data_IF_773781727952
#
_entry.id   IF_773781727952
#
_cell.length_a   1.000
_cell.length_b   1.000
_cell.length_c   1.000
_cell.angle_alpha   90.00
_cell.angle_beta   90.00
_cell.angle_gamma   90.00
#
_symmetry.space_group_name_H-M   'P 1'
#
loop_
_entity.id
_entity.type
_entity.pdbx_description
1 polymer ?
#
# COMPACT_ATOMS: atom_id res chain seq x y z
N UNK A 1 0.18 -14.51 -3.46
CA UNK A 1 0.59 -13.57 -2.61
C UNK A 1 2.03 -13.56 -3.38
N UNK A 2 2.26 -11.80 -2.80
CA UNK A 2 3.62 -11.44 -3.46
C UNK A 2 4.95 -11.78 -2.60
N UNK A 3 5.77 -12.51 -3.43
CA UNK A 3 7.33 -13.05 -3.09
C UNK A 3 8.51 -12.15 -2.44
N UNK A 4 8.50 -11.39 -4.21
CA UNK A 4 9.97 -10.60 -4.03
C UNK A 4 9.63 -9.31 -4.83
N UNK A 5 9.87 -8.03 -4.64
CA UNK A 5 9.95 -6.74 -5.63
C UNK A 5 11.35 -6.53 -5.84
N UNK A 6 11.23 -6.16 -7.14
CA UNK A 6 12.42 -5.16 -7.50
C UNK A 6 12.50 -3.88 -8.50
N UNK A 7 13.31 -2.84 -7.75
CA UNK A 7 12.56 -1.68 -8.03
C UNK A 7 14.46 -0.68 -8.72
N UNK A 8 14.18 -0.41 -9.76
CA UNK A 8 15.36 -0.02 -10.52
C UNK A 8 14.53 2.18 -10.76
N UNK A 9 15.34 2.83 -10.10
CA UNK A 9 15.62 4.39 -10.80
C UNK A 9 14.12 4.70 -9.94
N UNK A 10 13.61 4.33 -8.88
CA UNK A 10 12.29 4.80 -8.29
C UNK A 10 12.17 5.79 -7.15
N UNK A 11 11.77 6.96 -6.70
CA UNK A 11 12.03 7.60 -5.82
C UNK A 11 13.23 7.94 -4.95
N UNK A 12 13.66 7.38 -4.11
CA UNK A 12 14.86 6.87 -3.52
C UNK A 12 15.95 5.76 -3.84
N UNK A 13 15.35 4.94 -4.63
CA UNK A 13 15.64 3.75 -4.90
C UNK A 13 16.82 4.32 -6.18
N UNK A 14 18.14 3.69 -6.43
CA UNK A 14 18.65 2.89 -7.82
C UNK A 14 18.21 2.36 -8.18
N UNK A 15 18.94 1.43 -7.61
CA UNK A 15 18.79 -0.41 -7.51
C UNK A 15 18.35 -1.48 -6.19
N UNK A 16 16.87 -2.25 -5.72
CA UNK A 16 17.01 -2.57 -4.64
C UNK A 16 16.46 -3.69 -4.77
N UNK A 17 16.64 -4.56 -4.09
CA UNK A 17 16.04 -5.77 -4.14
C UNK A 17 14.94 -6.16 -2.90
N UNK A 18 13.56 -6.23 -2.80
CA UNK A 18 13.35 -6.83 -1.80
C UNK A 18 12.62 -8.05 -1.22
N UNK A 19 12.68 -9.14 -0.48
CA UNK A 19 11.67 -10.14 -0.02
C UNK A 19 10.50 -9.46 0.69
N UNK A 20 9.52 -10.38 0.23
CA UNK A 20 8.22 -10.34 0.46
C UNK A 20 7.68 -11.41 1.13
N UNK A 21 7.49 -11.74 2.45
CA UNK A 21 6.70 -12.59 2.74
C UNK A 21 4.97 -12.29 3.12
N UNK A 22 4.65 -13.64 3.92
CA UNK A 22 3.19 -13.42 4.53
C UNK A 22 3.08 -13.97 6.18
N UNK A 23 3.10 -12.48 6.62
CA UNK A 23 2.98 -11.60 6.77
C UNK A 23 4.78 -10.85 6.11
N UNK A 24 4.81 -9.81 6.25
CA UNK A 24 6.34 -8.91 6.47
C UNK A 24 5.82 -7.84 6.72
N UNK A 25 7.03 -7.62 7.10
CA UNK A 25 7.07 -5.99 8.25
C UNK A 25 8.59 -5.04 7.88
N UNK A 26 8.06 -4.12 7.18
CA UNK A 26 9.18 -3.28 6.91
C UNK A 26 9.64 -2.50 7.94
N UNK A 27 11.44 -2.27 8.51
CA UNK A 27 11.74 -1.70 9.81
C UNK A 27 12.40 -0.88 9.75
N UNK A 28 12.64 0.28 10.09
CA UNK A 28 13.43 1.36 9.85
C UNK A 28 13.17 2.76 10.21
N UNK A 29 13.79 3.73 10.36
CA UNK A 29 14.26 5.20 10.99
C UNK A 29 12.92 5.58 9.82
N UNK A 30 12.72 6.99 10.28
CA UNK A 30 11.86 7.74 9.39
C UNK A 30 12.45 7.99 7.88
N UNK A 31 11.92 8.55 6.64
CA UNK A 31 12.65 8.65 5.68
C UNK A 31 13.10 7.52 4.92
N UNK A 32 13.47 6.19 5.51
CA UNK A 32 14.56 4.90 4.86
C UNK A 32 13.98 4.53 3.51
N UNK A 33 13.04 4.88 3.27
CA UNK A 33 12.49 3.91 2.36
C UNK A 33 11.29 2.76 2.00
N UNK A 34 10.83 2.77 3.16
CA UNK A 34 9.94 1.87 3.54
C UNK A 34 8.72 2.30 2.75
N UNK A 35 7.62 3.35 3.07
CA UNK A 35 6.62 4.10 2.35
C UNK A 35 7.14 4.20 0.76
N UNK A 36 8.34 4.53 -0.25
CA UNK A 36 8.29 4.35 -1.06
C UNK A 36 8.23 2.70 -1.48
N UNK A 37 8.73 1.83 -1.05
CA UNK A 37 8.44 0.53 -1.42
C UNK A 37 6.99 -0.19 -1.66
N UNK A 38 6.31 0.78 -0.65
CA UNK A 38 4.99 0.19 -0.79
C UNK A 38 4.29 0.89 -2.23
N UNK A 39 4.70 2.04 -2.03
CA UNK A 39 4.04 2.89 -3.33
C UNK A 39 5.02 2.55 -4.63
N UNK A 40 5.93 1.72 -4.53
CA UNK A 40 6.55 1.08 -5.79
C UNK A 40 5.11 -0.13 -6.05
N UNK A 41 4.47 -0.89 -5.54
CA UNK A 41 3.62 -2.10 -5.32
C UNK A 41 2.69 -1.25 -6.23
N UNK A 42 2.27 -0.24 -5.42
CA UNK A 42 1.23 0.18 -6.01
C UNK A 42 1.18 0.87 -7.23
N UNK A 43 2.36 1.04 -7.59
CA UNK A 43 2.19 1.67 -8.93
C UNK A 43 2.52 0.85 -10.06
N UNK A 44 2.98 -0.62 -9.57
CA UNK A 44 3.45 -1.67 -10.26
C UNK A 44 1.70 -2.41 -10.76
N UNK A 45 1.13 -2.39 -9.56
CA UNK A 45 0.02 -2.72 -9.50
C UNK A 45 -1.63 -1.47 -10.43
N UNK A 46 -1.29 -0.08 -10.80
CA UNK A 46 -2.08 0.25 -11.33
C UNK A 46 -1.19 0.53 -12.56
N UNK A 47 0.22 -0.39 -13.16
CA UNK A 47 0.53 -0.24 -14.37
C UNK A 47 -0.13 -1.78 -15.08
N UNK A 48 -0.04 -2.50 -14.46
CA UNK A 48 -0.66 -4.17 -14.59
C UNK A 48 -1.77 -4.03 -15.16
N UNK A 49 -2.95 -3.17 -14.25
CA UNK A 49 -4.60 -2.93 -14.52
C UNK A 49 -4.35 -1.68 -16.06
N UNK A 50 -3.62 -1.61 -15.75
CA UNK A 50 -4.19 -0.41 -17.31
C UNK A 50 -3.27 -0.45 -18.67
N UNK A 51 -2.00 -1.81 -18.64
CA UNK A 51 -1.58 -2.65 -19.70
C UNK A 51 -2.64 -3.86 -19.71
N UNK A 52 -3.39 -4.29 -18.94
CA UNK A 52 -4.84 -5.35 -19.38
C UNK A 52 -5.72 -5.27 -19.81
N UNK A 53 -6.33 -3.85 -19.19
CA UNK A 53 -7.11 -3.10 -19.80
C UNK A 53 -7.31 -2.60 -21.14
N UNK A 54 -6.06 -2.19 -21.35
CA UNK A 54 -6.07 -1.88 -22.90
C UNK A 54 -5.39 -3.29 -23.65
N UNK A 55 -4.47 -4.23 -23.26
CA UNK A 55 -3.93 -5.09 -24.25
C UNK A 55 -4.23 -6.79 -23.98
N UNK A 56 -5.21 -7.27 -23.00
CA UNK A 56 -5.64 -8.20 -22.32
C UNK A 56 -6.22 -8.73 -23.66
N UNK A 57 -6.04 -9.98 -24.63
CA UNK A 57 -6.77 -10.12 -25.74
C UNK A 57 -6.77 -9.70 -26.94
N UNK A 58 -5.74 -8.74 -26.88
CA UNK A 58 -5.28 -7.75 -28.00
C UNK A 58 -3.98 -7.92 -28.87
N UNK A 59 -4.01 -7.84 -29.59
CA UNK A 59 -2.29 -7.23 -30.48
C UNK A 59 -2.16 -6.56 -30.13
N UNK A 60 -0.73 -6.33 -29.77
CA UNK A 60 0.32 -5.03 -29.37
C UNK A 60 0.65 -4.50 -31.10
N UNK A 61 0.65 -3.47 -31.00
CA UNK A 61 0.83 -2.42 -32.00
C UNK A 61 2.08 -2.99 -32.08
N UNK A 62 2.85 -2.49 -33.28
CA UNK A 62 4.10 -2.81 -33.63
C UNK A 62 4.77 -1.63 -33.24
N UNK A 63 4.22 -0.42 -33.39
CA UNK A 63 4.51 1.05 -33.01
C UNK A 63 4.19 1.67 -31.69
N UNK A 64 4.69 1.98 -30.95
CA UNK A 64 4.45 2.90 -29.70
C UNK A 64 3.22 1.74 -28.81
N UNK A 65 3.63 0.71 -28.56
CA UNK A 65 2.95 -0.38 -27.26
C UNK A 65 2.59 0.18 -26.16
N UNK A 66 2.86 1.12 -25.81
CA UNK A 66 2.95 1.92 -24.48
C UNK A 66 1.62 2.24 -23.86
N UNK A 67 1.14 1.87 -22.59
CA UNK A 67 -0.37 2.59 -22.07
C UNK A 67 -0.29 3.91 -22.01
N UNK A 68 -0.67 4.72 -21.73
CA UNK A 68 -1.05 6.02 -20.87
C UNK A 68 -0.93 5.90 -20.00
N UNK A 69 -0.81 6.40 -18.37
CA UNK A 69 -0.74 6.42 -17.33
C UNK A 69 -1.25 8.32 -16.92
N UNK A 70 -1.66 8.41 -16.41
CA UNK A 70 -2.30 9.82 -16.14
C UNK A 70 -1.91 10.02 -14.46
N UNK A 71 -1.04 10.88 -13.95
CA UNK A 71 -0.64 10.86 -12.68
C UNK A 71 -2.01 10.98 -11.94
N UNK A 72 -3.07 11.24 -12.44
CA UNK A 72 -4.24 11.52 -11.11
C UNK A 72 -4.73 10.30 -11.22
N UNK A 73 -4.62 8.94 -11.77
CA UNK A 73 -5.18 8.04 -12.01
C UNK A 73 -4.23 7.38 -10.32
N UNK A 74 -2.74 7.99 -9.97
CA UNK A 74 -2.51 7.42 -8.87
C UNK A 74 -2.87 7.65 -8.01
N UNK A 75 -3.67 7.48 -7.30
CA UNK A 75 -4.83 7.62 -5.86
C UNK A 75 -3.99 7.22 -4.78
N UNK A 76 -3.11 6.36 -5.07
CA UNK A 76 -2.24 5.35 -3.80
C UNK A 76 -1.11 6.28 -3.72
N UNK A 77 -0.43 7.21 -5.16
CA UNK A 77 0.82 8.01 -4.89
C UNK A 77 0.19 9.56 -5.29
N UNK A 78 -0.54 10.15 -4.63
CA UNK A 78 -0.70 11.46 -5.07
C UNK A 78 0.44 12.14 -5.37
N UNK A 79 0.99 12.62 -6.40
CA UNK A 79 1.96 13.69 -6.80
C UNK A 79 1.74 14.78 -7.28
N UNK A 80 2.00 16.18 -7.40
CA UNK A 80 1.73 17.20 -8.43
C UNK A 80 2.35 17.02 -9.65
N UNK A 81 3.34 16.46 -9.75
CA UNK A 81 4.40 16.23 -11.11
C UNK A 81 4.58 14.95 -11.00
N UNK A 82 4.70 14.13 -12.45
CA UNK A 82 5.00 12.40 -12.69
C UNK A 82 6.20 12.76 -12.32
N UNK A 83 7.84 13.24 -12.81
CA UNK A 83 8.41 13.41 -12.60
C UNK A 83 9.35 13.03 -11.36
N UNK A 84 8.52 13.69 -10.16
CA UNK A 84 8.46 12.56 -8.62
C UNK A 84 8.68 11.11 -8.55
N UNK A 85 8.20 10.69 -8.90
CA UNK A 85 8.59 9.51 -8.98
C UNK A 85 9.94 9.03 -9.63
N UNK A 86 10.35 9.96 -10.22
CA UNK A 86 11.75 9.32 -10.57
C UNK A 86 12.99 9.40 -9.63
N UNK A 87 14.21 8.78 -9.92
CA UNK A 87 15.30 9.33 -8.41
C UNK A 87 15.92 10.66 -9.26
N UNK A 88 15.49 11.09 -7.69
CA UNK A 88 16.56 12.23 -8.30
C UNK A 88 15.81 13.56 -8.85
N UNK A 89 14.36 13.02 -9.88
CA UNK A 89 13.30 13.53 -10.59
C UNK A 89 14.09 13.78 -11.97
N UNK A 90 15.52 12.90 -12.22
CA UNK A 90 16.12 13.13 -13.49
C UNK A 90 15.24 11.74 -14.21
N UNK A 91 15.03 12.34 -15.64
CA UNK A 91 14.09 11.23 -16.33
C UNK A 91 14.71 11.21 -17.71
N UNK A 92 15.68 11.59 -18.03
CA UNK A 92 16.87 11.99 -19.00
C UNK A 92 18.28 11.90 -18.57
N UNK A 93 19.27 10.59 -19.33
CA UNK A 93 20.77 10.79 -19.11
C UNK A 93 21.22 11.37 -20.52
N UNK A 94 22.43 11.91 -20.17
CA UNK A 94 22.73 12.71 -21.52
C UNK A 94 24.67 12.41 -20.98
N UNK A 95 24.59 11.47 -22.34
CA UNK A 95 26.19 11.30 -22.11
C UNK A 95 26.65 12.19 -24.04
N UNK A 96 28.28 12.43 -23.39
CA UNK A 96 29.00 12.76 -24.88
C UNK A 96 29.57 11.24 -25.01
N UNK A 97 29.41 10.53 -26.47
CA UNK A 97 30.85 9.86 -26.92
C UNK A 97 30.96 10.84 -28.65
N UNK A 98 32.23 10.89 -29.02
CA UNK A 98 32.83 11.39 -29.92
C UNK A 98 32.63 12.71 -30.16
N UNK A 99 32.68 13.03 -29.13
CA UNK A 99 31.90 15.07 -29.46
C UNK A 99 30.39 15.21 -29.92
N UNK A 100 29.62 14.27 -29.87
CA UNK A 100 27.84 14.09 -30.01
C UNK A 100 27.23 13.84 -28.65
N UNK A 101 26.70 14.45 -28.45
CA UNK A 101 25.34 14.41 -27.23
C UNK A 101 24.52 13.76 -27.46
N UNK A 102 24.36 12.38 -27.29
CA UNK A 102 23.66 11.31 -26.98
C UNK A 102 22.73 11.37 -25.83
N UNK A 103 21.35 12.04 -25.70
CA UNK A 103 20.46 11.57 -25.19
C UNK A 103 19.25 10.48 -24.77
N UNK A 104 19.54 9.80 -23.61
CA UNK A 104 18.48 8.45 -23.36
C UNK A 104 17.24 9.11 -22.04
N UNK A 105 16.03 8.32 -22.19
CA UNK A 105 15.60 8.79 -21.33
C UNK A 105 15.84 7.60 -20.07
N UNK A 106 16.09 8.01 -18.69
CA UNK A 106 15.87 7.13 -17.50
C UNK A 106 14.81 6.56 -17.50
N UNK A 107 14.28 5.56 -17.01
CA UNK A 107 13.07 4.57 -16.98
C UNK A 107 12.99 4.03 -15.66
N UNK A 108 12.00 4.20 -15.10
CA UNK A 108 11.65 3.17 -13.62
C UNK A 108 11.50 1.52 -14.13
N UNK A 109 11.99 1.02 -13.38
CA UNK A 109 11.82 -0.59 -13.72
C UNK A 109 11.36 -1.13 -12.81
N UNK A 110 9.91 -1.61 -12.60
CA UNK A 110 9.34 -2.64 -11.47
C UNK A 110 9.27 -4.08 -11.75
N UNK A 111 9.75 -4.68 -10.87
CA UNK A 111 9.67 -6.29 -11.08
C UNK A 111 8.99 -6.95 -9.89
N UNK A 112 7.83 -7.41 -10.03
CA UNK A 112 7.28 -8.03 -8.98
C UNK A 112 6.94 -10.18 -9.09
N UNK A 113 7.34 -10.91 -8.08
CA UNK A 113 7.24 -12.11 -8.25
C UNK A 113 6.02 -12.39 -7.65
N UNK A 114 5.46 -13.21 -7.73
CA UNK A 114 4.61 -13.80 -6.81
C UNK A 114 4.07 -15.25 -7.07
N UNK A 115 3.23 -15.85 -6.30
CA UNK A 115 2.32 -17.13 -6.69
C UNK A 115 0.79 -16.96 -6.54
N UNK A 116 0.43 -17.56 -7.02
CA UNK A 116 -1.38 -17.38 -7.55
C UNK A 116 -2.27 -18.63 -8.08
N UNK A 117 -2.97 -18.96 -7.16
CA UNK A 117 -3.45 -20.71 -7.55
C UNK A 117 -2.18 -21.86 -7.77
N UNK A 118 -0.81 -21.86 -6.76
CA UNK A 118 0.40 -22.34 -7.01
C UNK A 118 0.96 -22.21 -8.15
N UNK A 119 0.67 -21.39 -9.19
CA UNK A 119 1.64 -21.09 -9.96
C UNK A 119 2.61 -19.76 -9.94
N UNK A 120 3.85 -19.88 -9.63
CA UNK A 120 4.45 -19.24 -9.74
C UNK A 120 5.15 -18.24 -10.98
N UNK A 121 4.88 -16.53 -11.01
CA UNK A 121 4.96 -15.64 -11.51
C UNK A 121 6.02 -14.54 -11.48
N UNK A 122 6.61 -14.15 -12.41
CA UNK A 122 7.50 -12.42 -12.50
C UNK A 122 6.42 -11.94 -13.68
N UNK A 123 6.34 -10.88 -13.02
CA UNK A 123 5.72 -9.56 -14.00
C UNK A 123 6.53 -8.20 -13.86
N UNK A 124 7.61 -8.00 -14.89
CA UNK A 124 8.19 -7.00 -14.87
C UNK A 124 7.74 -5.71 -15.90
N UNK A 125 7.40 -4.53 -15.26
CA UNK A 125 6.96 -3.44 -16.33
C UNK A 125 7.73 -1.88 -16.00
N UNK A 126 8.38 -1.38 -16.82
CA UNK A 126 8.63 -0.10 -16.83
C UNK A 126 7.70 1.05 -17.43
N UNK A 127 8.34 2.09 -16.50
CA UNK A 127 7.46 3.20 -16.84
C UNK A 127 8.69 4.42 -17.18
N UNK A 128 7.88 5.21 -18.29
CA UNK A 128 9.06 6.38 -19.31
C UNK A 128 8.15 7.65 -19.28
N UNK A 129 9.01 8.38 -18.62
CA UNK A 129 8.31 9.82 -18.67
C UNK A 129 8.18 10.29 -19.89
N UNK A 130 6.57 10.62 -19.90
CA UNK A 130 6.23 11.83 -21.10
C UNK A 130 6.42 13.28 -20.82
N UNK A 131 5.55 13.52 -20.10
CA UNK A 131 5.61 14.80 -19.49
C UNK A 131 5.02 14.92 -17.67
N UNK A 132 4.42 16.02 -17.08
CA UNK A 132 4.46 16.21 -15.74
C UNK A 132 2.70 15.46 -15.51
N UNK A 133 2.14 15.43 -16.32
CA UNK A 133 1.09 15.00 -16.15
C UNK A 133 0.69 13.49 -16.24
N UNK A 134 2.22 13.04 -16.96
CA UNK A 134 1.74 11.56 -17.80
C UNK A 134 3.05 10.59 -17.82
N UNK A 135 3.15 9.58 -17.93
CA UNK A 135 4.06 9.06 -18.53
C UNK A 135 3.14 7.07 -19.35
N UNK A 136 4.31 6.38 -19.71
CA UNK A 136 4.20 5.38 -20.25
C UNK A 136 4.31 3.74 -19.34
N UNK A 137 3.63 3.24 -19.76
CA UNK A 137 3.74 1.68 -18.58
C UNK A 137 3.81 0.82 -20.29
N UNK A 138 5.11 0.00 -19.83
CA UNK A 138 5.20 -1.41 -20.71
C UNK A 138 5.65 -2.15 -20.33
N UNK A 139 5.31 -3.25 -20.95
CA UNK A 139 6.13 -4.44 -20.19
C UNK A 139 7.69 -4.58 -20.58
N UNK A 140 8.20 -4.93 -19.07
CA UNK A 140 9.64 -4.82 -19.32
C UNK A 140 10.81 -5.14 -20.22
N UNK A 141 11.77 -4.45 -20.62
CA UNK A 141 12.50 -4.78 -21.67
C UNK A 141 13.58 -5.95 -21.28
N UNK A 142 13.77 -6.60 -22.22
CA UNK A 142 14.91 -7.72 -21.60
C UNK A 142 16.14 -7.51 -22.73
N UNK A 143 16.48 -6.73 -23.56
CA UNK A 143 17.19 -5.87 -24.23
C UNK A 143 17.34 -4.48 -24.20
N UNK A 144 18.61 -3.96 -24.56
CA UNK A 144 18.61 -2.70 -24.53
C UNK A 144 19.04 -2.43 -26.26
N UNK A 145 17.78 -3.31 -26.94
CA UNK A 145 17.83 -2.55 -28.39
C UNK A 145 16.77 -1.59 -28.88
N UNK A 146 16.67 -0.99 -29.82
CA UNK A 146 15.52 -0.10 -30.89
C UNK A 146 14.23 -0.41 -30.43
N UNK A 147 14.18 -2.40 -30.96
CA UNK A 147 12.90 -3.02 -30.71
C UNK A 147 12.88 -4.12 -29.80
N UNK A 148 12.54 -3.55 -28.33
CA UNK A 148 13.47 -4.73 -27.81
C UNK A 148 12.75 -5.54 -27.62
N UNK A 149 13.27 -7.36 -26.83
CA UNK A 149 11.89 -8.19 -26.83
C UNK A 149 11.97 -7.83 -24.98
N UNK A 150 10.40 -8.01 -24.93
CA UNK A 150 9.63 -7.91 -23.62
C UNK A 150 9.43 -8.41 -22.47
N UNK A 151 9.00 -9.03 -21.45
CA UNK A 151 8.90 -9.80 -20.64
C UNK A 151 6.83 -10.03 -20.79
N UNK A 152 6.81 -11.35 -20.85
CA UNK A 152 5.45 -11.59 -20.96
C UNK A 152 4.31 -11.22 -19.81
N UNK A 153 3.65 -10.54 -19.72
CA UNK A 153 2.29 -10.13 -18.80
C UNK A 153 1.94 -11.78 -18.24
N UNK A 154 1.78 -12.22 -17.30
CA UNK A 154 1.52 -13.42 -16.91
C UNK A 154 -0.33 -13.15 -16.21
N UNK A 155 -0.99 -14.11 -16.62
CA UNK A 155 -2.69 -13.75 -16.37
C UNK A 155 -2.70 -13.99 -14.85
N UNK A 156 -1.92 -14.81 -14.19
CA UNK A 156 -1.58 -15.28 -12.98
C UNK A 156 -1.81 -13.90 -11.91
N UNK A 157 -1.02 -13.29 -12.27
CA UNK A 157 -0.87 -11.85 -12.00
C UNK A 157 -1.98 -10.71 -12.64
N UNK A 158 -2.80 -10.90 -13.18
CA UNK A 158 -4.28 -9.93 -12.95
C UNK A 158 -4.55 -10.25 -11.71
N UNK A 159 -4.90 -11.24 -11.55
CA UNK A 159 -5.71 -11.47 -10.31
C UNK A 159 -5.66 -10.65 -8.95
N UNK A 160 -4.43 -9.99 -8.74
CA UNK A 160 -3.41 -9.35 -7.89
C UNK A 160 -4.46 -8.28 -7.53
N UNK A 161 -4.87 -7.75 -6.25
CA UNK A 161 -5.37 -6.33 -5.26
C UNK A 161 -4.49 -6.30 -4.55
N UNK A 162 -4.29 -4.83 -4.73
CA UNK A 162 -3.27 -3.93 -3.76
C UNK A 162 -4.36 -3.21 -3.64
N UNK A 163 -4.62 -3.17 -1.87
CA UNK A 163 -5.25 -1.46 -0.88
C UNK A 163 -4.25 -0.92 0.05
N UNK A 164 -3.71 -0.10 -0.35
CA UNK A 164 -2.84 0.66 0.29
C UNK A 164 -3.41 2.06 1.40
N UNK A 165 -3.17 1.06 2.70
CA UNK A 165 -3.80 2.55 3.52
C UNK A 165 -2.51 2.82 4.27
N UNK A 166 -2.64 4.42 4.09
CA UNK A 166 -1.55 5.28 4.74
C UNK A 166 -2.07 5.27 6.14
N UNK A 167 -1.07 6.25 6.78
CA UNK A 167 -0.91 6.42 8.48
C UNK A 167 -2.29 7.27 8.58
N UNK A 168 -3.02 6.97 9.50
CA UNK A 168 -4.13 7.92 9.99
C UNK A 168 -3.75 9.71 10.57
N UNK A 169 -4.72 10.47 10.27
CA UNK A 169 -4.58 12.04 10.29
C UNK A 169 -5.83 12.55 11.00
N UNK A 170 -6.50 11.78 12.01
CA UNK A 170 -7.18 11.74 13.13
C UNK A 170 -9.19 11.36 12.47
N UNK A 171 -9.87 12.03 12.92
CA UNK A 171 -11.29 11.82 12.32
C UNK A 171 -12.17 12.61 12.03
N UNK A 172 -12.65 13.20 11.39
CA UNK A 172 -13.37 14.07 10.90
C UNK A 172 -15.04 14.55 11.66
N UNK A 173 -15.33 15.28 12.52
CA UNK A 173 -16.84 15.18 13.57
C UNK A 173 -17.74 14.78 12.72
N UNK A 174 -18.05 15.29 11.39
CA UNK A 174 -18.67 14.61 10.04
C UNK A 174 -18.20 14.29 8.79
N UNK A 175 -19.00 13.27 8.22
CA UNK A 175 -18.75 12.04 7.47
C UNK A 175 -19.37 12.51 6.23
N UNK A 176 -19.59 13.42 5.00
CA UNK A 176 -20.22 12.71 3.70
C UNK A 176 -19.97 11.61 3.21
N UNK A 177 -21.44 10.64 2.63
CA UNK A 177 -21.45 9.80 2.05
C UNK A 177 -20.67 9.92 1.08
N UNK A 178 -19.49 8.80 0.83
CA UNK A 178 -19.36 8.97 -0.58
C UNK A 178 -19.15 7.88 -1.64
N UNK A 179 -19.08 7.89 -2.56
CA UNK A 179 -18.51 6.47 -3.75
C UNK A 179 -17.68 6.05 -3.24
N UNK A 180 -17.30 4.78 -3.77
CA UNK A 180 -15.82 3.62 -3.53
C UNK A 180 -14.46 4.50 -4.52
N UNK A 181 -14.70 5.07 -5.43
CA UNK A 181 -13.76 6.40 -6.29
C UNK A 181 -13.81 7.69 -5.20
N UNK A 182 -14.23 7.74 -4.75
CA UNK A 182 -14.51 8.97 -3.82
C UNK A 182 -13.37 8.71 -2.59
N UNK A 183 -13.74 7.93 -2.35
CA UNK A 183 -13.27 6.97 -0.88
C UNK A 183 -11.43 6.98 -0.88
N UNK A 184 -11.68 5.77 -2.14
CA UNK A 184 -10.08 5.63 -2.18
C UNK A 184 -8.92 6.89 -2.77
N UNK A 185 -9.79 8.28 -3.54
CA UNK A 185 -8.84 9.11 -3.69
C UNK A 185 -8.26 10.01 -2.29
N UNK A 186 -9.50 9.97 -1.54
CA UNK A 186 -9.44 10.88 0.24
C UNK A 186 -8.38 9.92 0.92
N UNK A 187 -8.37 8.32 1.16
CA UNK A 187 -7.45 7.60 1.33
C UNK A 187 -5.90 7.61 0.77
N UNK A 188 -5.67 7.40 -0.75
CA UNK A 188 -4.62 8.25 -1.32
C UNK A 188 -4.04 9.78 -0.68
N UNK A 189 -5.13 10.53 -0.44
CA UNK A 189 -4.44 11.81 -0.25
C UNK A 189 -4.01 12.05 1.32
N UNK A 190 -4.20 10.87 2.03
CA UNK A 190 -4.00 10.55 3.32
C UNK A 190 -5.29 11.15 4.18
N UNK A 191 -6.38 11.60 3.62
CA UNK A 191 -7.70 12.34 4.12
C UNK A 191 -8.44 10.94 4.77
N UNK A 192 -7.41 10.22 5.69
CA UNK A 192 -8.49 9.42 6.31
C UNK A 192 -9.25 9.22 7.09
N UNK A 193 -9.26 10.43 8.08
CA UNK A 193 -10.51 11.25 8.62
C UNK A 193 -11.60 11.69 7.94
N UNK A 194 -11.83 11.18 6.94
CA UNK A 194 -12.79 11.44 6.01
C UNK A 194 -13.62 10.26 5.44
N UNK A 195 -13.27 9.39 5.67
CA UNK A 195 -13.57 7.61 5.40
C UNK A 195 -13.89 6.73 6.15
N UNK A 196 -13.31 6.44 7.58
CA UNK A 196 -13.64 5.96 8.46
C UNK A 196 -15.22 5.12 8.47
N UNK A 197 -16.05 6.45 8.39
CA UNK A 197 -17.37 6.04 8.93
C UNK A 197 -18.35 5.35 7.49
N UNK A 198 -17.55 5.83 6.68
CA UNK A 198 -18.20 5.02 4.72
C UNK A 198 -17.08 4.11 4.99
N UNK A 199 -16.52 3.52 5.21
CA UNK A 199 -15.87 2.13 5.66
C UNK A 199 -16.66 1.16 6.33
N UNK A 200 -16.51 1.30 7.34
CA UNK A 200 -17.85 1.30 7.94
C UNK A 200 -19.33 0.47 7.78
N UNK A 201 -19.97 2.25 7.04
CA UNK A 201 -20.97 1.84 5.99
C UNK A 201 -21.07 0.81 5.40
N UNK A 202 -19.74 0.81 4.25
CA UNK A 202 -19.75 -0.19 3.19
C UNK A 202 -20.05 -1.46 3.57
N UNK A 203 -19.37 -2.02 4.95
CA UNK A 203 -18.76 -3.61 5.37
C UNK A 203 -20.51 -3.58 6.19
N UNK A 204 -21.51 -2.58 7.00
CA UNK A 204 -22.77 -2.79 7.39
C UNK A 204 -23.77 -3.12 6.44
N UNK A 205 -23.87 -2.38 5.37
CA UNK A 205 -24.18 -2.64 3.84
C UNK A 205 -24.10 -3.91 3.15
N UNK A 206 -22.87 -3.97 2.96
CA UNK A 206 -22.92 -4.76 1.98
C UNK A 206 -22.17 -6.65 2.42
N UNK A 207 -22.33 -6.32 3.62
CA UNK A 207 -21.27 -7.55 4.47
C UNK A 207 -21.52 -7.59 5.88
N UNK A 208 -22.59 -7.78 6.55
CA UNK A 208 -23.11 -8.01 7.96
C UNK A 208 -22.34 -8.80 8.70
N UNK A 209 -22.28 -9.96 7.89
CA UNK A 209 -21.42 -11.18 8.71
C UNK A 209 -19.93 -10.39 9.32
N UNK A 210 -18.94 -10.03 8.51
CA UNK A 210 -18.06 -9.43 8.74
C UNK A 210 -18.43 -7.68 9.17
N UNK A 211 -19.59 -7.17 9.61
CA UNK A 211 -19.73 -5.95 10.43
C UNK A 211 -19.84 -6.40 11.81
N UNK A 212 -20.36 -7.81 12.01
CA UNK A 212 -20.24 -8.44 12.99
C UNK A 212 -19.02 -8.84 13.57
N UNK A 213 -17.83 -9.16 12.87
CA UNK A 213 -16.97 -9.35 13.35
C UNK A 213 -16.24 -8.72 13.47
N UNK A 214 -16.07 -6.96 12.95
CA UNK A 214 -15.16 -5.88 13.13
C UNK A 214 -16.10 -5.44 14.33
N UNK A 215 -17.49 -5.30 14.88
CA UNK A 215 -18.06 -5.01 16.02
C UNK A 215 -16.99 -5.90 17.23
N UNK A 216 -17.32 -7.18 16.95
CA UNK A 216 -16.46 -7.93 18.29
C UNK A 216 -15.61 -7.90 18.55
N UNK A 217 -14.26 -7.50 17.33
CA UNK A 217 -13.14 -7.46 17.92
C UNK A 217 -12.77 -6.04 18.17
N UNK A 218 -13.55 -4.78 17.94
CA UNK A 218 -13.27 -3.68 18.90
C UNK A 218 -13.80 -3.76 20.13
N UNK A 219 -15.29 -4.42 20.69
CA UNK A 219 -15.54 -4.57 21.67
C UNK A 219 -14.62 -5.70 22.24
N UNK A 220 -14.27 -6.30 22.06
CA UNK A 220 -13.01 -7.65 22.68
C UNK A 220 -11.65 -6.45 23.35
N UNK A 221 -11.16 -5.60 22.07
CA UNK A 221 -9.57 -4.87 22.48
C UNK A 221 -10.03 -3.47 22.90
N UNK A 222 -11.73 -2.94 22.76
CA UNK A 222 -11.32 -1.51 23.66
C UNK A 222 -12.59 -1.38 25.13
N UNK A 223 -13.21 -2.79 24.74
CA UNK A 223 -14.68 -2.81 26.11
C UNK A 223 -15.90 -1.69 25.19
N UNK A 224 -15.78 -1.24 23.94
CA UNK A 224 -16.44 -0.43 23.25
C UNK A 224 -17.51 -1.06 22.56
N UNK A 225 -18.40 -0.76 22.42
CA UNK A 225 -19.79 -1.43 21.62
C UNK A 225 -20.05 -0.54 20.72
N UNK A 226 -19.93 -0.65 19.36
CA UNK A 226 -20.15 -0.01 18.34
C UNK A 226 -21.51 -0.18 17.73
N UNK A 227 -21.98 1.05 17.71
CA UNK A 227 -23.63 1.38 16.92
C UNK A 227 -23.18 1.37 15.43
N UNK A 228 -24.49 0.47 14.46
CA UNK A 228 -24.23 0.42 13.79
C UNK A 228 -24.01 1.92 13.18
N UNK A 229 -23.51 2.35 11.79
CA UNK A 229 -23.48 3.73 11.05
C UNK A 229 -24.30 3.79 10.24
N UNK A 230 -25.17 5.12 9.94
CA UNK A 230 -26.63 5.59 9.53
C UNK A 230 -26.10 6.55 9.05
N UNK A 231 -26.89 6.79 7.45
CA UNK A 231 -27.08 7.30 6.30
C UNK A 231 -28.19 8.86 6.69
N UNK A 232 -27.60 9.94 6.91
CA UNK A 232 -28.79 10.91 6.55
C UNK A 232 -28.68 11.55 5.98
N UNK A 233 -30.25 11.73 5.00
CA UNK A 233 -30.19 11.51 3.48
C UNK A 233 -30.16 13.40 3.75
N UNK A 234 -30.86 14.41 4.67
CA UNK A 234 -31.12 15.24 4.45
C UNK A 234 -30.05 16.28 4.34
N UNK A 235 -28.78 15.85 5.54
CA UNK A 235 -27.15 16.22 5.10
C UNK A 235 -26.18 15.67 4.05
N UNK A 236 -26.70 14.44 3.56
CA UNK A 236 -25.84 13.93 3.44
C UNK A 236 -24.65 13.06 3.94
N UNK A 237 -25.05 13.02 5.00
CA UNK A 237 -23.79 12.77 6.31
C UNK A 237 -24.10 11.02 6.46
N UNK A 238 -23.01 10.54 7.51
CA UNK A 238 -22.90 8.94 7.52
C UNK A 238 -22.57 9.23 9.61
N UNK A 239 -23.45 9.09 10.09
CA UNK A 239 -23.29 9.22 11.73
C UNK A 239 -22.57 7.78 12.21
N UNK A 240 -22.30 7.77 13.27
CA UNK A 240 -22.18 6.53 13.98
C UNK A 240 -21.82 7.02 15.26
N UNK A 241 -22.06 6.29 16.38
CA UNK A 241 -21.75 6.28 17.36
C UNK A 241 -21.40 5.04 18.20
N UNK A 242 -20.60 5.11 19.56
CA UNK A 242 -20.58 3.94 20.70
C UNK A 242 -21.01 4.42 21.86
N UNK A 243 -21.33 2.80 22.74
CA UNK A 243 -21.38 2.56 23.80
C UNK A 243 -20.00 2.70 24.81
N UNK A 244 -19.73 3.16 25.78
CA UNK A 244 -18.60 2.48 26.78
C UNK A 244 -19.07 3.23 27.96
N UNK A 245 -19.28 2.67 28.80
CA UNK A 245 -19.40 2.84 30.37
C UNK A 245 -20.85 3.36 30.83
N UNK A 246 -21.44 3.12 30.11
CA UNK A 246 -23.02 3.38 30.14
C UNK A 246 -23.21 4.65 29.43
N UNK A 247 -22.71 5.57 28.94
CA UNK A 247 -22.73 6.30 27.96
C UNK A 247 -22.56 6.35 26.55
N UNK A 248 -23.68 7.13 25.62
CA UNK A 248 -23.45 7.09 24.26
C UNK A 248 -23.19 8.03 23.80
N UNK A 249 -21.84 7.57 22.53
CA UNK A 249 -21.19 9.01 22.43
C UNK A 249 -20.82 8.67 20.98
N UNK A 250 -20.55 9.97 19.88
CA UNK A 250 -20.18 10.05 18.73
C UNK A 250 -18.86 9.40 18.69
N UNK A 251 -18.77 8.63 17.39
CA UNK A 251 -17.26 7.93 16.73
C UNK A 251 -15.92 8.85 17.24
N UNK A 252 -16.04 10.26 16.65
CA UNK A 252 -15.40 11.57 17.12
C UNK A 252 -14.40 11.53 18.50
N UNK A 253 -15.48 11.54 19.50
CA UNK A 253 -15.08 11.12 20.79
C UNK A 253 -14.11 10.06 21.35
N UNK A 254 -14.07 8.73 20.45
CA UNK A 254 -13.62 7.94 21.40
C UNK A 254 -11.79 8.06 20.55
N UNK A 255 -10.98 7.17 21.29
CA UNK A 255 -9.63 7.67 21.95
C UNK A 255 -8.90 7.58 20.53
N UNK A 256 -7.83 8.19 19.72
CA UNK A 256 -6.77 7.48 18.74
C UNK A 256 -6.74 6.54 18.65
N UNK A 257 -6.50 5.52 19.55
CA UNK A 257 -5.90 3.96 19.33
C UNK A 257 -7.29 3.24 18.96
N UNK A 258 -8.65 3.20 19.52
CA UNK A 258 -9.50 3.08 18.73
C UNK A 258 -9.73 3.59 17.84
N UNK A 259 -9.96 4.77 17.17
CA UNK A 259 -10.12 5.10 15.80
C UNK A 259 -9.06 4.28 14.92
N UNK A 260 -7.98 4.50 14.90
CA UNK A 260 -6.63 3.70 13.86
C UNK A 260 -7.29 2.25 14.35
N UNK A 261 -7.19 1.57 14.88
CA UNK A 261 -7.95 -0.11 15.55
C UNK A 261 -8.91 0.28 14.39
N UNK A 262 -10.23 0.68 14.44
CA UNK A 262 -11.45 0.61 13.48
C UNK A 262 -11.02 0.88 12.14
N UNK A 263 -9.91 1.86 11.46
CA UNK A 263 -9.98 1.87 10.25
C UNK A 263 -9.10 0.79 9.55
N UNK A 264 -7.88 0.39 10.58
CA UNK A 264 -7.33 -0.83 9.49
C UNK A 264 -7.78 -1.85 9.98
N UNK A 265 -9.02 -2.25 10.80
CA UNK A 265 -9.63 -3.40 10.21
C UNK A 265 -10.81 -3.12 9.18
N UNK A 266 -11.63 -2.11 9.51
CA UNK A 266 -12.47 -1.47 8.69
C UNK A 266 -12.25 -1.82 7.06
N UNK A 267 -11.07 -1.12 6.91
CA UNK A 267 -10.19 -1.23 5.41
C UNK A 267 -9.92 -2.79 5.51
N UNK A 268 -9.06 -3.50 6.13
CA UNK A 268 -8.98 -4.90 6.08
C UNK A 268 -10.44 -6.21 5.32
N UNK A 269 -11.52 -5.81 6.32
CA UNK A 269 -12.93 -6.24 6.07
C UNK A 269 -13.32 -5.82 4.44
N UNK A 270 -12.70 -4.73 4.56
CA UNK A 270 -13.39 -4.12 2.84
C UNK A 270 -12.65 -4.70 1.48
N UNK A 271 -11.67 -5.01 1.73
CA UNK A 271 -10.76 -5.42 0.90
C UNK A 271 -10.28 -6.97 0.94
N UNK A 272 -11.03 -8.10 1.17
CA UNK A 272 -11.11 -9.76 1.17
C UNK A 272 -9.66 -9.93 0.13
N UNK A 273 -9.18 -11.02 0.09
CA UNK A 273 -8.19 -11.55 -0.61
C UNK A 273 -7.26 -10.18 -1.47
N UNK A 274 -7.23 -9.52 -0.73
CA UNK A 274 -6.10 -8.55 -1.38
C UNK A 274 -4.70 -8.14 -0.75
N UNK A 275 -3.54 -7.54 -1.18
CA UNK A 275 -2.43 -7.73 -0.90
C UNK A 275 -2.61 -6.09 0.32
N UNK A 276 -2.58 -5.82 1.44
CA UNK A 276 -2.49 -4.93 2.32
C UNK A 276 -1.32 -4.34 2.21
N UNK A 277 -1.09 -2.88 2.22
CA UNK A 277 0.04 -2.29 2.38
C UNK A 277 -0.52 -1.52 3.47
N UNK A 278 -0.15 -1.27 4.43
CA UNK A 278 -0.12 -0.66 5.75
C UNK A 278 1.00 0.00 6.51
N UNK A 279 0.98 1.65 6.02
CA UNK A 279 1.85 2.48 6.43
C UNK A 279 1.74 2.79 8.07
N UNK A 280 2.54 2.93 8.88
CA UNK A 280 2.49 2.91 10.61
C UNK A 280 1.17 2.87 10.83
N UNK A 281 1.07 0.89 10.77
CA UNK A 281 -0.28 0.56 11.53
C UNK A 281 -0.42 0.27 12.75
N UNK A 282 0.93 0.80 13.61
CA UNK A 282 1.53 0.84 15.09
C UNK A 282 1.09 2.20 15.44
N UNK A 283 1.04 3.27 15.03
CA UNK A 283 0.87 5.16 14.99
C UNK A 283 -0.18 5.06 16.42
N UNK A 284 0.13 5.87 17.05
CA UNK A 284 -0.85 6.37 18.35
C UNK A 284 -1.51 5.45 19.24
N UNK A 285 -0.93 3.94 19.26
CA UNK A 285 -0.77 2.94 19.95
C UNK A 285 0.06 2.90 21.10
N UNK A 286 -0.78 2.77 22.32
CA UNK A 286 0.31 2.32 23.83
C UNK A 286 1.06 1.37 23.50
N UNK A 287 2.26 1.06 24.13
CA UNK A 287 3.01 -0.20 23.50
C UNK A 287 2.42 -1.82 23.68
N UNK A 288 1.74 -2.01 24.57
CA UNK A 288 1.02 -3.08 25.15
C UNK A 288 -0.07 -3.23 23.81
N UNK A 289 -0.71 -2.41 23.46
CA UNK A 289 -1.66 -2.58 22.59
C UNK A 289 -0.99 -2.77 20.48
N UNK A 290 -0.02 -2.23 20.77
CA UNK A 290 0.66 -2.59 19.25
C UNK A 290 0.82 -4.12 19.02
N UNK A 291 1.33 -4.81 19.82
CA UNK A 291 1.28 -6.26 19.99
C UNK A 291 -0.12 -7.20 19.48
N UNK A 292 -0.96 -6.94 20.20
CA UNK A 292 -2.16 -7.44 20.26
C UNK A 292 -2.71 -6.95 19.06
N UNK A 293 -2.59 -5.30 18.85
CA UNK A 293 -3.02 -5.28 17.54
C UNK A 293 -2.46 -5.60 16.01
N UNK A 294 -0.92 -5.92 15.88
CA UNK A 294 -0.56 -6.35 15.75
C UNK A 294 -0.97 -7.99 14.87
N UNK A 295 -1.17 -8.64 16.09
CA UNK A 295 -1.77 -10.24 16.14
C UNK A 295 -2.90 -10.19 15.57
N UNK A 296 -3.56 -9.47 15.92
CA UNK A 296 -5.25 -9.35 15.37
C UNK A 296 -5.07 -9.37 14.30
N UNK A 297 -4.34 -7.86 13.47
CA UNK A 297 -4.34 -7.46 12.21
C UNK A 297 -3.78 -9.25 11.22
N UNK A 298 -2.56 -9.55 11.37
CA UNK A 298 -2.12 -11.06 10.92
C UNK A 298 -3.06 -12.13 11.13
N UNK A 299 -4.08 -12.52 12.35
CA UNK A 299 -5.28 -13.58 12.33
C UNK A 299 -6.32 -13.19 11.26
N UNK A 300 -7.09 -11.45 11.57
CA UNK A 300 -8.10 -11.03 10.48
C UNK A 300 -7.53 -11.80 9.16
N UNK A 301 -5.91 -11.27 8.35
CA UNK A 301 -4.84 -11.27 7.03
C UNK A 301 -5.65 -12.83 6.68
N UNK A 302 -5.13 -13.61 7.23
CA UNK A 302 -5.05 -15.23 7.59
C UNK A 302 -6.78 -15.64 7.60
N UNK A 303 -7.52 -14.93 8.13
CA UNK A 303 -8.85 -15.88 7.78
C UNK A 303 -9.56 -15.09 6.60
N UNK A 304 -9.15 -13.95 6.32
CA UNK A 304 -9.11 -13.46 4.90
C UNK A 304 -8.95 -13.48 3.49
N UNK A 305 -8.30 -14.90 3.59
CA UNK A 305 -6.69 -14.95 2.74
C UNK A 305 -5.60 -13.65 1.87
N UNK A 306 -5.49 -12.40 2.99
CA UNK A 306 -5.01 -11.52 2.80
C UNK A 306 -3.42 -11.64 2.79
N UNK A 307 -2.83 -10.68 2.31
CA UNK A 307 -1.20 -10.91 1.89
C UNK A 307 -1.03 -9.21 2.89
N UNK A 308 -0.05 -9.47 4.27
CA UNK A 308 -0.08 -8.29 5.03
C UNK A 308 1.38 -7.79 4.43
N UNK A 309 1.88 -6.34 4.16
CA UNK A 309 2.98 -5.54 4.02
C UNK A 309 2.87 -4.38 4.78
N UNK A 310 3.52 -4.89 6.40
CA UNK A 310 3.80 -3.58 7.06
C UNK A 310 4.65 -2.65 7.01
N UNK A 311 4.61 -1.24 7.09
CA UNK A 311 5.81 -0.34 7.67
C UNK A 311 5.70 0.30 8.88
N UNK A 312 6.79 -0.02 9.56
CA UNK A 312 6.71 0.86 10.76
C UNK A 312 8.08 1.37 11.02
N UNK A 313 8.13 1.72 12.63
CA UNK A 313 9.82 2.41 13.13
C UNK A 313 9.61 1.66 14.74
N UNK A 314 8.49 0.98 14.91
CA UNK A 314 8.32 0.46 16.21
C UNK A 314 9.07 -0.69 16.82
N UNK A 315 9.89 -0.36 17.74
CA UNK A 315 10.78 -1.78 18.12
C UNK A 315 9.74 -2.47 18.99
N UNK A 316 8.55 -2.74 19.17
CA UNK A 316 7.57 -3.65 19.84
C UNK A 316 7.35 -4.46 18.22
N UNK A 317 6.99 -3.46 16.92
CA UNK A 317 6.24 -4.30 16.32
C UNK A 317 7.34 -5.14 15.69
N UNK A 318 8.68 -4.75 15.16
CA UNK A 318 9.69 -5.70 15.36
C UNK A 318 10.19 -6.74 16.15
N UNK A 319 9.82 -6.09 17.22
CA UNK A 319 10.20 -7.25 18.45
C UNK A 319 9.38 -8.67 18.07
N UNK A 320 7.85 -7.97 18.22
CA UNK A 320 6.61 -9.17 17.38
C UNK A 320 6.22 -10.20 16.47
N UNK A 321 7.22 -9.52 15.13
CA UNK A 321 7.20 -9.50 13.87
C UNK A 321 8.50 -10.82 13.79
N UNK A 322 9.95 -10.35 14.19
CA UNK A 322 11.02 -11.12 14.41
C UNK A 322 10.68 -12.40 14.99
N UNK A 323 9.37 -12.76 15.88
CA UNK A 323 9.43 -13.98 16.25
C UNK A 323 8.98 -14.79 15.41
N UNK A 324 8.07 -14.46 14.73
CA UNK A 324 7.14 -15.03 13.70
C UNK A 324 6.68 -14.88 11.86
N UNK A 325 7.38 -13.83 11.91
CA UNK A 325 7.11 -13.41 10.71
C UNK A 325 8.23 -13.16 9.84
N UNK A 326 8.00 -12.50 8.47
CA UNK A 326 9.49 -12.13 7.85
C UNK A 326 9.60 -10.48 8.11
N UNK A 327 11.20 -10.11 8.60
CA UNK A 327 11.07 -8.87 8.51
C UNK A 327 12.12 -8.32 8.28
N UNK A 328 11.81 -6.54 6.98
CA UNK A 328 12.86 -6.34 6.39
C UNK A 328 13.58 -5.54 6.73
N UNK A 329 14.86 -5.08 7.21
CA UNK A 329 15.34 -3.64 7.27
C UNK A 329 15.65 -2.88 6.71
N UNK A 330 15.36 -1.21 6.75
CA UNK A 330 15.16 -0.32 5.80
C UNK A 330 16.18 0.41 6.53
N UNK A 331 17.82 0.20 6.99
CA UNK A 331 18.56 -0.03 7.46
C UNK A 331 20.31 0.76 6.65
N UNK A 332 20.08 1.37 5.54
CA UNK A 332 21.06 1.14 4.78
C UNK A 332 20.06 0.25 3.35
N UNK A 333 20.79 -0.44 2.54
CA UNK A 333 20.27 -1.43 1.53
C UNK A 333 19.35 -2.46 2.18
N UNK A 334 17.47 -2.71 1.54
CA UNK A 334 16.68 -3.47 2.36
C UNK A 334 17.46 -4.82 2.31
N UNK A 335 17.37 -5.44 3.71
CA UNK A 335 17.50 -6.47 3.53
C UNK A 335 16.65 -7.64 4.96
N UNK A 336 16.72 -8.86 4.61
CA UNK A 336 16.20 -9.53 5.61
C UNK A 336 16.88 -9.68 7.04
N UNK A 337 16.35 -9.64 8.00
CA UNK A 337 16.47 -9.77 9.39
C UNK A 337 16.05 -11.13 9.58
N UNK A 338 17.28 -12.11 9.92
CA UNK A 338 17.20 -13.49 10.43
C UNK A 338 17.49 -13.93 11.87
N UNK A 339 17.80 -12.61 12.66
CA UNK A 339 18.09 -12.92 13.87
C UNK A 339 17.28 -11.73 14.75
N UNK A 340 17.31 -11.98 16.30
CA UNK A 340 16.77 -11.24 17.25
C UNK A 340 16.84 -9.39 17.18
N UNK A 341 16.98 -9.30 15.76
CA UNK A 341 17.06 -7.65 15.50
C UNK A 341 17.75 -6.76 16.41
N UNK A 342 18.79 -7.58 16.99
CA UNK A 342 19.81 -7.04 17.69
C UNK A 342 20.38 -5.66 17.24
N UNK A 343 20.85 -5.72 16.20
CA UNK A 343 21.53 -4.78 15.43
C UNK A 343 20.53 -3.40 14.70
N UNK A 344 19.76 -4.00 14.67
CA UNK A 344 18.59 -3.22 13.76
C UNK A 344 17.86 -1.95 15.11
N UNK A 345 17.84 -2.57 16.04
CA UNK A 345 17.65 -2.19 17.40
C UNK A 345 18.58 -1.01 18.28
N UNK A 346 19.50 -1.08 17.81
CA UNK A 346 20.78 -0.73 18.40
C UNK A 346 20.81 0.81 17.06
N UNK A 347 20.31 0.00 15.76
CA UNK A 347 20.40 1.45 15.01
C UNK A 347 19.26 2.66 14.88
N UNK A 348 18.06 1.73 15.58
CA UNK A 348 16.69 2.47 15.43
C UNK A 348 16.95 3.52 16.79
N UNK A 349 17.45 2.96 18.20
CA UNK A 349 17.61 3.95 19.49
C UNK A 349 18.86 5.25 18.66
N UNK A 350 19.71 4.85 18.13
CA UNK A 350 21.14 5.11 17.82
C UNK A 350 20.38 6.46 16.92
N UNK A 351 19.61 6.32 16.14
CA UNK A 351 18.77 7.70 15.37
C UNK A 351 17.73 8.15 15.61
N UNK A 352 16.96 7.74 16.89
CA UNK A 352 15.92 8.77 17.77
C UNK A 352 16.44 9.69 18.91
#
# INVERSE_FOLDING_TARGET
MLTKLTVRNFKRFGEVEIELGDPVVFIGPNNSGKTSAMQALALWDIGLKRWNEKRSGKSTPEKRPGVTVNRRDLVAIPIPDANLLWRGMHVRDVRREDGRQTTSNIRIDLVVEGVTADERWICGLEFDYANEESFYCRPLRENDGRTPDRMPVPDAAAGVRIAFLPPMSGLAATETRLDQGAVNVRIGEGRTAEVLRNLCFRIHEEQPERWNGLVEHVRSLFGAELDSPRYIPERGEIVMSYREQGARLDLSSSGRGLQQTLLLLAYMYANPGAVLLLDEPDAHLEILRQRQIYRLLTDVAAESGSQIIAASHSEVLLNEAAGRDMVVAFVGPPHRIDDRGSQVLKALRDIG
#
